data_IF_765174817631
#
_entry.id   IF_765174817631
#
_cell.length_a   1.000
_cell.length_b   1.000
_cell.length_c   1.000
_cell.angle_alpha   90.00
_cell.angle_beta   90.00
_cell.angle_gamma   90.00
#
_symmetry.space_group_name_H-M   'P 1'
#
loop_
_entity.id
_entity.type
_entity.pdbx_description
1 polymer ?
#
# COMPACT_ATOMS: atom_id res chain seq x y z
N UNK A 1 -12.90 11.13 1.99
CA UNK A 1 -11.24 10.02 2.29
C UNK A 1 -10.67 10.53 1.64
N UNK A 2 -10.53 11.14 0.52
CA UNK A 2 -9.29 11.71 -0.48
C UNK A 2 -8.30 12.73 0.34
N UNK A 3 -8.63 13.52 1.24
CA UNK A 3 -7.64 14.02 2.07
C UNK A 3 -6.61 13.26 3.69
N UNK A 4 -7.67 12.00 3.46
CA UNK A 4 -7.07 11.39 4.88
C UNK A 4 -6.08 10.22 4.15
N UNK A 5 -6.27 9.36 2.73
CA UNK A 5 -5.55 8.55 2.32
C UNK A 5 -4.37 9.51 1.79
N UNK A 6 -4.27 11.05 1.08
CA UNK A 6 -3.30 11.84 1.18
C UNK A 6 -2.23 11.64 2.19
N UNK A 7 -2.76 11.95 3.31
CA UNK A 7 -1.69 12.36 4.67
C UNK A 7 -1.86 11.00 4.94
N UNK A 8 -2.30 9.87 4.56
CA UNK A 8 -1.34 8.56 4.95
C UNK A 8 -0.40 7.70 3.67
N UNK A 9 -0.80 8.44 2.59
CA UNK A 9 0.28 8.57 1.81
C UNK A 9 1.54 9.14 1.80
N UNK A 10 1.66 10.56 2.82
CA UNK A 10 2.96 11.72 3.38
C UNK A 10 3.20 10.76 4.45
N UNK A 11 2.66 10.11 5.67
CA UNK A 11 3.34 9.54 6.35
C UNK A 11 4.11 8.52 6.52
N UNK A 12 3.24 7.42 5.30
CA UNK A 12 4.29 6.55 4.55
C UNK A 12 5.53 6.73 4.27
N UNK A 13 5.50 7.88 3.46
CA UNK A 13 6.88 8.63 3.06
C UNK A 13 7.72 8.85 3.33
N UNK A 14 7.42 9.96 5.15
CA UNK A 14 8.06 10.25 5.88
C UNK A 14 8.60 9.34 6.63
N UNK A 15 8.67 8.20 7.05
CA UNK A 15 8.78 6.95 7.59
C UNK A 15 9.79 6.11 6.58
N UNK A 16 10.82 5.45 6.94
CA UNK A 16 11.64 5.12 5.83
C UNK A 16 11.85 4.71 4.28
N UNK A 17 10.46 5.94 3.68
CA UNK A 17 10.33 5.91 2.52
C UNK A 17 9.00 5.19 1.79
N UNK A 18 8.44 5.55 1.09
CA UNK A 18 7.42 5.03 0.46
C UNK A 18 6.86 3.45 0.49
N UNK A 19 6.80 2.65 1.06
CA UNK A 19 6.74 0.97 1.30
C UNK A 19 5.59 0.49 2.25
N UNK A 20 4.83 1.46 2.09
CA UNK A 20 3.47 1.41 3.04
C UNK A 20 3.56 0.44 4.09
N UNK A 21 4.52 0.88 4.88
CA UNK A 21 4.53 0.20 6.04
C UNK A 21 3.86 0.92 7.16
N UNK A 22 3.31 1.96 6.65
CA UNK A 22 2.09 2.34 7.78
C UNK A 22 0.76 1.43 7.68
N UNK A 23 0.61 0.26 6.75
CA UNK A 23 -0.49 -0.63 6.47
C UNK A 23 -0.71 -1.40 7.41
N UNK A 24 1.16 -1.78 7.88
CA UNK A 24 0.95 -3.04 8.97
C UNK A 24 0.20 -3.05 10.07
N UNK A 25 -0.10 -3.90 10.29
CA UNK A 25 -0.42 -4.34 12.21
C UNK A 25 0.07 -4.36 12.81
N UNK A 26 0.31 -4.39 13.90
CA UNK A 26 1.31 -4.98 15.43
C UNK A 26 0.67 -6.32 15.41
N UNK A 27 2.16 -6.66 15.35
CA UNK A 27 1.55 -8.31 15.32
C UNK A 27 2.51 -9.02 16.87
N UNK A 28 2.46 -10.44 17.48
CA UNK A 28 3.60 -10.52 18.68
C UNK A 28 5.11 -10.12 18.65
N UNK A 29 5.78 -10.06 17.02
CA UNK A 29 7.17 -9.76 17.18
C UNK A 29 7.33 -8.41 16.74
N UNK A 30 6.30 -7.60 15.86
CA UNK A 30 6.32 -6.60 15.50
C UNK A 30 5.77 -5.09 15.63
N UNK A 31 6.06 -4.30 16.28
CA UNK A 31 5.00 -2.67 16.72
C UNK A 31 4.75 -1.75 15.22
N UNK A 32 3.67 -1.92 14.65
CA UNK A 32 3.53 -1.10 13.52
C UNK A 32 3.47 0.01 13.42
N UNK A 33 3.31 1.04 12.59
CA UNK A 33 3.22 2.15 12.56
C UNK A 33 2.00 3.11 12.95
N UNK A 34 1.04 2.30 13.10
CA UNK A 34 -0.45 2.77 12.96
C UNK A 34 -0.68 3.24 15.04
N UNK A 35 -0.17 2.87 15.58
CA UNK A 35 0.15 3.23 17.23
C UNK A 35 1.28 4.31 17.31
N UNK A 36 1.90 4.62 16.82
CA UNK A 36 3.13 5.81 16.69
C UNK A 36 2.20 7.27 16.95
N UNK A 37 2.61 7.82 17.88
CA UNK A 37 2.02 9.21 18.90
C UNK A 37 1.18 9.84 17.23
N UNK A 38 2.17 10.39 16.13
CA UNK A 38 1.34 11.04 15.23
C UNK A 38 -0.21 10.01 14.14
N UNK A 39 -0.03 9.25 14.86
CA UNK A 39 -1.03 8.07 13.80
C UNK A 39 -1.83 7.73 14.36
N UNK A 40 -2.02 7.38 15.76
CA UNK A 40 -3.03 6.99 16.82
C UNK A 40 -4.21 7.88 17.09
N UNK A 41 -5.66 7.22 17.07
CA UNK A 41 -6.70 8.07 16.84
C UNK A 41 -6.46 9.12 15.71
N UNK A 42 -5.76 8.79 14.88
CA UNK A 42 -5.96 10.08 13.77
C UNK A 42 -6.20 9.60 12.21
N UNK A 43 -4.85 9.03 12.47
CA UNK A 43 -4.31 7.98 10.76
C UNK A 43 -5.82 7.63 10.40
N UNK A 44 -6.62 7.33 9.38
CA UNK A 44 -7.88 6.95 8.72
C UNK A 44 -7.72 6.70 7.10
N UNK A 45 -8.64 5.88 6.95
CA UNK A 45 -8.57 5.40 5.62
C UNK A 45 -8.14 4.11 5.20
N UNK A 46 -7.74 3.24 6.28
CA UNK A 46 -6.74 1.88 6.19
C UNK A 46 -7.73 0.95 5.20
N UNK A 47 -8.92 1.01 5.32
CA UNK A 47 -9.93 -0.29 5.29
C UNK A 47 -10.33 -0.05 3.81
N UNK A 48 -9.92 1.74 3.40
CA UNK A 48 -10.34 2.25 1.98
C UNK A 48 -9.32 1.48 0.70
N UNK A 49 -7.88 1.39 1.45
CA UNK A 49 -6.91 0.82 1.27
C UNK A 49 -7.10 -0.54 0.66
N UNK A 50 -7.30 -1.29 1.76
CA UNK A 50 -7.59 -2.32 1.76
C UNK A 50 -8.67 -3.21 1.08
N UNK A 51 -9.73 -2.41 0.28
CA UNK A 51 -10.88 -2.49 -0.91
C UNK A 51 -10.28 -2.44 -1.58
N UNK A 52 -9.54 -1.57 -2.23
CA UNK A 52 -8.41 -0.99 -3.54
C UNK A 52 -7.78 -2.37 -3.60
N UNK A 53 -6.84 -2.74 -2.87
CA UNK A 53 -5.81 -3.56 -3.03
C UNK A 53 -6.60 -5.13 -3.15
N UNK A 54 -8.37 -5.49 -2.38
CA UNK A 54 -8.77 -6.86 -2.27
C UNK A 54 -9.22 -6.46 -4.34
N UNK A 55 -9.78 -5.22 -4.21
CA UNK A 55 -10.12 -5.10 -6.02
C UNK A 55 -9.42 -5.69 -7.64
N UNK A 56 -8.13 -5.10 -6.72
CA UNK A 56 -6.83 -4.76 -7.91
C UNK A 56 -6.13 -6.18 -7.73
N UNK A 57 -6.29 -6.99 -6.77
CA UNK A 57 -5.71 -8.44 -6.61
C UNK A 57 -6.80 -9.26 -7.48
N UNK A 58 -8.08 -9.14 -7.52
CA UNK A 58 -9.43 -9.89 -8.41
C UNK A 58 -8.63 -9.57 -9.81
N UNK A 59 -8.41 -8.47 -10.31
CA UNK A 59 -7.82 -7.91 -11.80
C UNK A 59 -6.57 -8.15 -12.19
N UNK A 60 -5.54 -8.15 -11.23
CA UNK A 60 -4.02 -8.56 -11.55
C UNK A 60 -3.46 -8.92 -10.21
N UNK A 61 -3.47 -10.33 -9.73
CA UNK A 61 -3.04 -10.96 -8.87
C UNK A 61 -1.60 -10.69 -8.37
N UNK A 62 -0.80 -10.44 -7.17
CA UNK A 62 0.50 -10.29 -7.05
C UNK A 62 1.44 -9.46 -8.04
N UNK A 63 0.37 -8.12 -8.51
CA UNK A 63 1.22 -7.63 -9.13
C UNK A 63 1.72 -5.86 -9.07
N UNK A 64 0.42 -5.31 -8.36
CA UNK A 64 0.75 -3.94 -7.54
C UNK A 64 0.57 -4.04 -6.67
N UNK A 65 1.57 -3.06 -6.42
CA UNK A 65 2.33 -3.05 -4.62
C UNK A 65 1.27 -2.39 -3.69
N UNK A 66 1.51 -2.57 -2.31
CA UNK A 66 0.22 -1.44 -1.59
C UNK A 66 0.97 -0.41 -1.39
N UNK A 67 2.41 0.44 -1.87
CA UNK A 67 2.84 1.36 -1.67
C UNK A 67 2.64 1.90 -3.39
N UNK A 68 2.26 1.26 -3.82
CA UNK A 68 1.87 2.26 -5.66
C UNK A 68 0.77 2.22 -5.57
N UNK A 69 -0.39 1.32 -4.54
CA UNK A 69 -1.95 1.76 -4.76
C UNK A 69 -1.73 3.06 -3.49
N UNK A 70 -1.23 3.53 -2.60
CA UNK A 70 -1.32 4.29 -1.33
C UNK A 70 -1.05 5.85 -2.81
N UNK A 71 0.31 5.72 -3.41
CA UNK A 71 0.57 6.63 -4.57
C UNK A 71 -0.52 6.92 -5.09
N UNK A 72 -1.13 6.01 -5.98
CA UNK A 72 -2.15 5.83 -6.85
C UNK A 72 -3.69 6.70 -6.20
N UNK A 73 -3.62 6.18 -4.89
CA UNK A 73 -5.36 6.66 -4.28
C UNK A 73 -5.08 7.87 -4.03
N UNK A 74 -3.34 8.72 -3.30
CA UNK A 74 -3.46 9.93 -3.32
C UNK A 74 -3.57 10.97 -4.27
N UNK A 75 -2.87 10.64 -5.69
CA UNK A 75 -3.50 11.21 -6.80
C UNK A 75 -4.38 11.38 -7.09
N UNK A 76 -5.37 10.67 -7.38
CA UNK A 76 -6.64 10.18 -7.66
C UNK A 76 -7.64 11.39 -6.60
N UNK A 77 -7.23 10.70 -5.05
CA UNK A 77 -7.75 11.49 -4.25
C UNK A 77 -7.95 13.28 -4.33
N UNK A 78 -6.47 13.73 -4.79
CA UNK A 78 -6.13 14.70 -5.16
C UNK A 78 -7.05 16.18 -6.30
N UNK A 79 -6.82 14.69 -7.10
CA UNK A 79 -7.50 15.43 -8.51
C UNK A 79 -9.15 15.38 -8.41
N UNK A 80 -9.90 14.10 -7.57
CA UNK A 80 -11.34 14.36 -7.59
C UNK A 80 -12.07 15.51 -6.86
N UNK A 81 -10.97 15.71 -5.89
CA UNK A 81 -11.66 17.55 -5.42
C UNK A 81 -10.63 18.32 -6.00
N UNK A 82 -10.70 18.19 -7.16
CA UNK A 82 -10.21 19.71 -7.97
C UNK A 82 -9.07 20.34 -7.96
N UNK A 83 -8.09 19.21 -7.47
CA UNK A 83 -6.51 19.72 -7.94
C UNK A 83 -6.19 19.33 -8.89
N UNK A 84 -4.47 19.19 -8.92
CA UNK A 84 -3.75 18.78 -10.27
C UNK A 84 -3.85 17.53 -10.41
N UNK A 85 -3.57 17.09 -11.66
CA UNK A 85 -3.29 15.44 -11.56
C UNK A 85 -1.66 15.59 -12.38
N UNK A 86 -0.97 14.43 -12.12
CA UNK A 86 -0.05 14.21 -12.33
C UNK A 86 0.64 12.97 -12.52
N UNK A 87 1.62 12.11 -13.42
CA UNK A 87 2.00 11.05 -13.10
C UNK A 87 2.65 10.88 -11.72
N UNK A 88 1.97 9.72 -11.51
CA UNK A 88 2.64 8.60 -10.28
C UNK A 88 4.02 7.92 -10.64
N UNK A 89 5.08 7.77 -10.70
CA UNK A 89 6.12 6.70 -10.59
C UNK A 89 5.86 5.81 -9.63
N UNK A 90 6.22 4.39 -10.67
CA UNK A 90 5.56 2.93 -10.17
C UNK A 90 6.22 2.03 -9.99
N UNK A 91 6.40 0.80 -9.26
CA UNK A 91 7.32 0.23 -9.05
C UNK A 91 7.89 0.14 -7.84
N UNK A 92 7.56 0.88 -6.84
CA UNK A 92 7.90 1.59 -5.76
C UNK A 92 7.59 -0.30 -5.09
N UNK A 93 8.71 -0.85 -4.79
CA UNK A 93 8.68 -2.55 -4.01
C UNK A 93 8.26 -1.90 -2.42
N UNK A 94 7.60 -3.11 -2.14
CA UNK A 94 7.90 -3.27 -0.91
C UNK A 94 7.45 -4.88 -0.17
N UNK A 95 8.03 -5.02 1.05
CA UNK A 95 8.16 -6.31 1.95
C UNK A 95 8.07 -7.96 1.22
N UNK A 96 6.68 -8.04 0.82
CA UNK A 96 6.72 -9.44 1.02
C UNK A 96 7.38 -10.33 -0.61
N UNK A 97 7.75 -9.75 -1.35
CA UNK A 97 7.81 -9.84 -2.41
C UNK A 97 9.70 -10.55 -2.61
N UNK A 98 10.36 -10.72 -1.53
CA UNK A 98 11.44 -11.39 -1.05
C UNK A 98 11.30 -12.85 -0.88
N UNK A 99 10.39 -13.03 0.10
CA UNK A 99 10.21 -14.56 0.15
C UNK A 99 9.62 -15.25 -0.88
N UNK A 100 9.63 -15.08 -2.29
CA UNK A 100 8.72 -15.47 -3.08
C UNK A 100 8.86 -15.20 -4.31
N UNK A 101 10.12 -15.00 -4.53
CA UNK A 101 10.50 -14.38 -5.87
C UNK A 101 9.95 -15.57 -7.34
N UNK A 102 9.37 -14.72 -8.06
CA UNK A 102 8.66 -15.08 -9.13
C UNK A 102 9.69 -15.69 -10.45
N UNK A 103 10.61 -16.65 -9.99
CA UNK A 103 11.09 -17.88 -10.55
C UNK A 103 10.69 -19.42 -10.22
N UNK A 104 9.95 -19.38 -9.02
CA UNK A 104 9.61 -20.54 -9.09
C UNK A 104 8.25 -21.21 -8.71
N UNK A 105 7.18 -20.63 -9.82
CA UNK A 105 6.09 -21.72 -10.17
C UNK A 105 5.95 -21.32 -11.85
N UNK A 106 6.96 -22.89 -12.31
CA UNK A 106 6.48 -23.41 -13.13
C UNK A 106 5.47 -23.86 -12.86
N UNK A 107 4.46 -24.43 -14.29
CA UNK A 107 3.22 -24.76 -14.43
C UNK A 107 3.49 -26.73 -13.55
N UNK A 108 5.30 -26.81 -13.69
CA UNK A 108 5.02 -28.97 -13.49
C UNK A 108 5.44 -28.71 -12.13
N UNK A 109 5.33 -27.94 -11.00
CA UNK A 109 5.56 -28.25 -9.65
C UNK A 109 4.26 -28.86 -8.65
N UNK A 110 3.24 -28.76 -9.44
CA UNK A 110 1.59 -29.05 -8.25
C UNK A 110 1.62 -30.79 -8.88
N UNK A 111 2.10 -31.21 -6.81
CA UNK A 111 1.46 -32.48 -6.73
C UNK A 111 0.17 -32.89 -7.76
N UNK A 112 0.17 -33.70 -8.26
CA UNK A 112 -0.54 -34.46 -9.08
C UNK A 112 -1.84 -35.15 -7.36
#
# INVERSE_FOLDING_TARGET
MAASILRLFFHDCFVNGCDASILLDDTATFTGEKNAFPNINSARGYEVIDTIKSNVEVACQATVSCADILALAARDGVALLGGPTWRVQLGLKSCEDLLYPSSVLRLDDLPQ
#
